data_IF_281216996799
#
_entry.id   IF_281216996799
#
_cell.length_a   1.000
_cell.length_b   1.000
_cell.length_c   1.000
_cell.angle_alpha   90.00
_cell.angle_beta   90.00
_cell.angle_gamma   90.00
#
_symmetry.space_group_name_H-M   'P 1'
#
loop_
_entity.id
_entity.type
_entity.pdbx_description
1 polymer ?
#
# COMPACT_ATOMS: atom_id res chain seq x y z
N UNK A 1 51.17 4.36 -24.14
CA UNK A 1 50.18 3.23 -24.42
C UNK A 1 49.02 3.33 -23.94
N UNK A 2 48.49 4.58 -24.18
CA UNK A 2 47.27 5.20 -23.77
C UNK A 2 45.71 3.51 -24.07
N UNK A 3 45.16 3.08 -22.96
CA UNK A 3 43.74 2.63 -22.97
C UNK A 3 42.72 3.33 -22.33
N UNK A 4 42.23 4.44 -22.54
CA UNK A 4 41.13 4.50 -22.44
C UNK A 4 39.63 3.30 -22.59
N UNK A 5 39.24 2.88 -21.76
CA UNK A 5 37.59 2.68 -21.78
C UNK A 5 37.07 2.31 -20.59
N UNK A 6 35.89 2.23 -19.74
CA UNK A 6 34.42 3.21 -20.80
C UNK A 6 33.61 3.51 -19.25
N UNK A 7 33.37 4.74 -19.80
CA UNK A 7 31.85 5.04 -19.19
C UNK A 7 31.34 4.62 -19.09
N UNK A 8 30.26 3.71 -17.97
CA UNK A 8 29.12 3.45 -18.50
C UNK A 8 28.07 4.14 -17.75
N UNK A 9 27.45 5.36 -18.47
CA UNK A 9 25.99 6.17 -18.13
C UNK A 9 24.88 5.07 -18.40
N UNK A 10 24.14 4.22 -17.45
CA UNK A 10 23.01 3.52 -17.71
C UNK A 10 22.06 4.81 -17.28
N UNK A 11 21.62 5.56 -18.35
CA UNK A 11 20.34 6.75 -18.27
C UNK A 11 19.08 5.50 -19.29
N UNK A 12 18.53 5.36 -18.14
CA UNK A 12 17.32 4.69 -18.44
C UNK A 12 16.76 5.92 -18.22
N UNK A 13 16.29 7.09 -19.35
CA UNK A 13 15.27 8.20 -18.88
C UNK A 13 14.44 7.80 -20.04
N UNK A 14 12.79 8.26 -18.92
CA UNK A 14 11.54 8.86 -19.20
C UNK A 14 10.69 7.24 -19.72
N UNK A 15 10.18 6.75 -18.53
CA UNK A 15 8.78 6.02 -18.55
C UNK A 15 7.76 7.49 -18.53
N UNK A 16 7.33 7.49 -19.39
CA UNK A 16 5.99 8.93 -19.55
C UNK A 16 5.24 8.77 -18.06
N UNK A 17 5.79 10.28 -17.94
CA UNK A 17 4.65 10.63 -16.87
C UNK A 17 3.28 10.99 -17.43
N UNK A 18 2.91 9.62 -17.70
CA UNK A 18 1.16 9.49 -17.55
C UNK A 18 0.80 10.16 -16.91
N UNK A 19 -0.04 11.55 -16.44
CA UNK A 19 -0.68 12.18 -15.58
C UNK A 19 -2.12 11.60 -15.09
N UNK A 20 -1.77 9.94 -14.72
CA UNK A 20 -2.44 9.56 -14.46
C UNK A 20 -3.19 9.85 -13.00
N UNK A 21 -4.31 10.00 -13.02
CA UNK A 21 -5.08 10.37 -12.07
C UNK A 21 -4.64 10.06 -11.08
N UNK A 22 -4.39 10.79 -10.27
CA UNK A 22 -3.67 10.85 -8.65
C UNK A 22 -4.82 9.98 -7.52
N UNK A 23 -4.46 9.01 -7.30
CA UNK A 23 -5.35 8.24 -6.00
C UNK A 23 -4.92 8.48 -4.57
N UNK A 24 -5.62 8.69 -3.83
CA UNK A 24 -5.28 8.90 -2.16
C UNK A 24 -5.35 7.40 -1.41
N UNK A 25 -4.00 6.79 -1.22
CA UNK A 25 -3.60 6.34 0.09
C UNK A 25 -4.74 6.24 1.33
N UNK A 26 -5.52 5.33 1.18
CA UNK A 26 -6.41 5.34 2.57
C UNK A 26 -5.71 5.64 3.95
N UNK A 27 -4.47 4.81 4.21
CA UNK A 27 -3.69 4.58 5.69
C UNK A 27 -3.22 6.31 5.89
N UNK A 28 -2.21 6.68 4.55
CA UNK A 28 -1.40 8.10 5.04
C UNK A 28 -2.07 9.51 4.58
N UNK A 29 -3.43 8.87 3.92
CA UNK A 29 -3.61 10.66 2.64
C UNK A 29 -3.01 10.92 2.10
N UNK A 30 -2.17 10.72 1.84
CA UNK A 30 -1.22 11.33 0.81
C UNK A 30 -1.94 11.13 -0.90
N UNK A 31 -1.55 11.91 -1.92
CA UNK A 31 -1.81 11.08 -3.02
C UNK A 31 -0.45 10.51 -3.76
N UNK A 32 -0.98 9.98 -4.66
CA UNK A 32 0.38 8.76 -5.63
C UNK A 32 -0.05 8.71 -6.84
N UNK A 33 0.10 7.89 -7.14
CA UNK A 33 0.22 7.49 -8.78
C UNK A 33 -0.41 6.08 -8.82
N UNK A 34 -1.58 5.46 -9.21
CA UNK A 34 -1.96 4.25 -8.89
C UNK A 34 -0.84 3.07 -9.25
N UNK A 35 0.66 3.50 -9.88
CA UNK A 35 1.58 2.50 -9.88
C UNK A 35 2.25 2.21 -8.49
N UNK A 36 2.48 3.32 -7.40
CA UNK A 36 2.87 3.25 -6.05
C UNK A 36 1.58 2.76 -5.23
N UNK A 37 0.33 2.43 -5.93
CA UNK A 37 -0.67 2.11 -4.62
C UNK A 37 -1.10 0.69 -5.26
N UNK A 38 -1.51 0.23 -4.49
CA UNK A 38 -1.91 -0.97 -4.36
C UNK A 38 -3.78 -0.77 -4.39
N UNK A 39 -4.09 -1.60 -5.21
CA UNK A 39 -6.12 -1.65 -4.57
C UNK A 39 -6.47 -2.94 -4.18
N UNK A 40 -7.48 -1.98 -3.43
CA UNK A 40 -8.05 -3.37 -2.29
C UNK A 40 -9.84 -3.18 -3.11
N UNK A 41 -10.66 -4.07 -2.95
CA UNK A 41 -11.73 -4.42 -3.14
C UNK A 41 -12.39 -4.87 -2.05
N UNK A 42 -13.53 -4.85 -1.89
CA UNK A 42 -14.26 -5.65 -1.30
C UNK A 42 -15.64 -6.57 -1.83
N UNK A 43 -15.28 -8.23 -0.75
CA UNK A 43 -16.23 -9.04 -1.99
C UNK A 43 -16.80 -9.88 -0.64
N UNK A 44 -18.41 -10.17 -1.32
CA UNK A 44 -19.18 -10.89 -0.11
C UNK A 44 -18.52 -12.03 0.47
N UNK A 45 -18.45 -12.62 1.37
CA UNK A 45 -17.99 -13.98 1.79
C UNK A 45 -18.66 -14.75 1.10
N UNK A 46 -18.60 -15.97 0.76
CA UNK A 46 -19.15 -17.10 0.14
C UNK A 46 -19.99 -18.01 1.30
N UNK A 47 -19.15 -18.08 3.19
CA UNK A 47 -19.87 -18.40 3.67
C UNK A 47 -21.05 -17.83 4.23
N UNK A 48 -20.68 -16.46 4.39
CA UNK A 48 -21.83 -15.41 5.02
C UNK A 48 -22.08 -14.14 4.01
N UNK A 49 -22.92 -14.25 3.40
CA UNK A 49 -23.49 -13.31 2.84
C UNK A 49 -23.63 -11.81 2.95
N UNK A 50 -23.48 -11.87 4.17
CA UNK A 50 -24.15 -10.47 5.04
C UNK A 50 -22.57 -9.73 5.13
N UNK A 51 -21.54 -10.36 4.99
CA UNK A 51 -20.20 -10.00 5.41
C UNK A 51 -19.37 -9.73 4.23
N UNK A 52 -18.46 -8.98 4.16
CA UNK A 52 -17.27 -8.15 3.52
C UNK A 52 -16.11 -8.61 3.94
N UNK A 53 -15.09 -9.56 2.77
CA UNK A 53 -13.73 -9.26 3.15
C UNK A 53 -13.16 -8.31 2.31
N UNK A 54 -12.10 -7.90 2.74
CA UNK A 54 -10.91 -6.79 1.89
C UNK A 54 -10.02 -7.60 1.34
N UNK A 55 -9.96 -7.74 -0.35
CA UNK A 55 -9.01 -8.54 -0.43
C UNK A 55 -8.14 -7.42 -1.61
N UNK A 56 -7.14 -7.88 -1.68
CA UNK A 56 -6.06 -7.27 -2.82
C UNK A 56 -6.59 -7.24 -4.34
N UNK A 57 -6.18 -6.42 -5.09
CA UNK A 57 -6.72 -6.67 -6.50
C UNK A 57 -5.61 -5.54 -6.86
N UNK A 58 -4.68 -7.23 -7.61
CA UNK A 58 -3.35 -6.73 -7.78
C UNK A 58 -3.59 -6.30 -9.42
N UNK A 59 -4.50 -7.00 -10.06
CA UNK A 59 -4.99 -6.82 -11.84
C UNK A 59 -5.86 -5.52 -12.37
N UNK A 60 -6.60 -5.17 -10.87
CA UNK A 60 -7.56 -3.80 -11.19
C UNK A 60 -8.52 -4.08 -11.92
N UNK A 61 -8.88 -5.67 -12.29
CA UNK A 61 -9.77 -6.33 -12.74
C UNK A 61 -11.17 -6.75 -11.76
N UNK A 62 -10.75 -6.77 -10.45
CA UNK A 62 -12.26 -7.39 -9.86
C UNK A 62 -13.37 -6.20 -9.81
N UNK A 63 -14.33 -6.48 -9.80
CA UNK A 63 -15.47 -5.64 -9.96
C UNK A 63 -16.23 -5.26 -8.00
N UNK A 64 -16.69 -3.68 -8.40
CA UNK A 64 -17.10 -3.46 -7.61
C UNK A 64 -15.90 -2.11 -7.03
N UNK A 65 -16.62 -1.43 -5.68
CA UNK A 65 -15.73 -0.09 -5.24
C UNK A 65 -14.23 -0.01 -4.62
N UNK A 66 -13.51 0.47 -5.25
CA UNK A 66 -12.04 0.45 -4.43
C UNK A 66 -11.40 1.03 -4.00
N UNK A 67 -10.75 1.11 -3.04
CA UNK A 67 -9.90 1.65 -2.19
C UNK A 67 -8.47 1.22 -2.82
N UNK A 68 -7.90 2.70 -2.55
CA UNK A 68 -6.06 2.59 -2.62
C UNK A 68 -5.35 2.53 -1.42
N UNK A 69 -4.71 2.05 -1.29
CA UNK A 69 -3.47 2.14 -0.06
C UNK A 69 -1.89 1.69 -0.66
N UNK A 70 -1.13 2.38 -0.09
CA UNK A 70 0.54 2.05 -0.55
C UNK A 70 0.65 0.54 0.09
N UNK A 71 1.68 -0.40 -0.52
CA UNK A 71 2.07 -1.38 -0.44
C UNK A 71 3.26 -1.64 0.95
N UNK A 72 3.04 -0.45 1.61
CA UNK A 72 4.00 -0.35 2.74
C UNK A 72 3.15 -0.88 4.06
N UNK A 73 3.54 -1.79 5.27
CA UNK A 73 3.48 -1.99 6.29
C UNK A 73 2.42 -1.11 7.12
N UNK A 74 3.08 -0.35 7.42
CA UNK A 74 3.01 1.13 8.15
C UNK A 74 1.04 1.92 7.60
N UNK A 75 1.23 1.56 6.23
CA UNK A 75 0.07 2.23 5.51
C UNK A 75 -1.15 0.99 5.50
N UNK A 76 -0.94 0.04 5.76
CA UNK A 76 -1.74 -1.05 6.09
C UNK A 76 -2.26 -1.05 7.16
N UNK A 77 -1.63 -1.29 8.37
CA UNK A 77 -1.82 -1.00 9.40
C UNK A 77 -2.15 -0.01 9.76
N UNK A 78 -2.01 1.45 9.88
CA UNK A 78 -2.92 2.72 9.63
C UNK A 78 -4.40 2.63 8.83
N UNK A 79 -4.70 2.22 8.01
CA UNK A 79 -5.61 1.55 7.32
C UNK A 79 -6.77 0.78 8.41
N UNK A 80 -5.99 -0.60 8.52
CA UNK A 80 -6.70 -1.17 9.73
C UNK A 80 -7.25 -0.77 10.80
N UNK A 81 -6.48 -0.64 11.44
CA UNK A 81 -6.38 0.15 12.95
C UNK A 81 -7.75 1.53 12.91
N UNK A 82 -7.86 1.77 11.82
CA UNK A 82 -8.42 3.23 11.60
C UNK A 82 -9.87 2.89 11.15
N UNK A 83 -10.02 1.53 10.44
CA UNK A 83 -11.30 1.37 9.76
C UNK A 83 -11.45 2.09 8.82
N UNK A 84 -10.06 2.22 7.72
CA UNK A 84 -10.18 3.21 6.77
C UNK A 84 -11.19 2.38 5.45
N UNK A 85 -11.15 1.14 5.17
CA UNK A 85 -11.26 0.72 4.93
C UNK A 85 -12.83 0.20 4.15
N UNK A 86 -13.64 0.34 5.26
CA UNK A 86 -14.72 -0.03 5.19
C UNK A 86 -15.58 1.63 5.17
N UNK A 87 -15.09 2.86 5.57
CA UNK A 87 -15.35 3.78 5.01
C UNK A 87 -15.03 4.25 3.52
N UNK A 88 -13.57 4.10 3.12
CA UNK A 88 -13.37 4.23 1.79
C UNK A 88 -14.32 3.52 0.62
N UNK A 89 -14.36 2.01 0.79
CA UNK A 89 -15.14 1.22 -0.07
C UNK A 89 -17.01 1.24 0.40
N UNK A 90 -17.29 2.24 1.32
CA UNK A 90 -19.05 2.58 1.68
C UNK A 90 -19.81 1.59 2.41
N UNK A 91 -19.03 0.96 3.31
CA UNK A 91 -19.58 -0.38 3.97
C UNK A 91 -19.99 0.05 5.26
N UNK A 92 -21.25 -0.20 5.31
CA UNK A 92 -21.92 0.19 6.69
C UNK A 92 -21.63 -0.95 7.75
N UNK A 93 -20.95 -1.91 7.38
CA UNK A 93 -20.59 -3.05 8.59
C UNK A 93 -19.02 -3.07 8.44
N UNK A 94 -18.60 -4.05 9.78
CA UNK A 94 -17.34 -4.14 9.81
C UNK A 94 -16.51 -4.99 8.83
N UNK A 95 -15.80 -5.03 8.23
CA UNK A 95 -15.01 -5.34 7.03
C UNK A 95 -14.36 -6.54 7.93
N UNK A 96 -14.16 -7.64 7.20
CA UNK A 96 -12.81 -8.32 7.45
C UNK A 96 -11.48 -8.08 6.36
N UNK A 97 -10.35 -7.98 7.09
CA UNK A 97 -9.28 -7.88 6.97
C UNK A 97 -8.04 -8.61 7.00
N UNK A 98 -8.34 -10.08 7.49
CA UNK A 98 -7.70 -10.95 7.77
C UNK A 98 -6.50 -11.27 6.46
N UNK A 99 -7.29 -11.19 4.72
CA UNK A 99 -6.46 -11.67 3.97
C UNK A 99 -5.54 -10.39 3.83
N UNK A 100 -5.54 -9.18 4.04
CA UNK A 100 -5.08 -7.63 3.95
C UNK A 100 -3.45 -8.10 4.82
N UNK A 101 -3.86 -8.67 5.74
CA UNK A 101 -2.67 -8.60 7.20
C UNK A 101 -2.19 -9.91 7.04
N UNK A 102 -2.69 -10.87 5.99
CA UNK A 102 -1.35 -11.95 5.55
C UNK A 102 -0.75 -11.33 4.36
N UNK A 103 -1.22 -10.80 3.41
CA UNK A 103 -0.98 -10.11 2.30
C UNK A 103 0.16 -9.19 2.69
N UNK A 104 0.45 -8.00 3.72
CA UNK A 104 0.91 -7.49 4.20
C UNK A 104 2.26 -8.23 4.97
N UNK A 105 2.08 -9.62 5.19
CA UNK A 105 3.58 -9.75 6.18
C UNK A 105 4.22 -11.30 4.72
N UNK A 106 3.43 -11.11 3.36
CA UNK A 106 4.20 -11.53 2.20
C UNK A 106 5.18 -10.41 1.88
N UNK A 107 4.57 -8.99 1.64
CA UNK A 107 5.61 -8.19 1.62
C UNK A 107 6.78 -7.63 1.83
N UNK A 108 6.90 -7.53 3.28
CA UNK A 108 8.05 -7.75 4.20
C UNK A 108 8.69 -9.14 4.35
N UNK A 109 9.77 -9.89 3.59
CA UNK A 109 10.55 -10.77 4.37
C UNK A 109 11.36 -10.82 4.61
N UNK A 110 11.68 -9.76 4.99
CA UNK A 110 12.93 -9.35 5.90
C UNK A 110 12.35 -7.74 7.20
N UNK A 111 12.13 -7.88 7.79
CA UNK A 111 12.39 -6.89 8.54
C UNK A 111 13.48 -7.73 9.61
N UNK A 112 14.49 -7.24 9.53
CA UNK A 112 15.52 -7.11 10.60
C UNK A 112 15.12 -6.55 11.87
N UNK A 113 14.34 -6.83 12.69
CA UNK A 113 14.53 -6.54 14.37
C UNK A 113 15.65 -5.51 14.61
N UNK A 114 15.35 -4.44 14.18
CA UNK A 114 16.42 -3.57 14.78
C UNK A 114 16.03 -2.61 15.82
N UNK A 115 16.50 -3.75 16.75
CA UNK A 115 16.61 -2.37 18.44
C UNK A 115 17.57 -1.57 18.11
N UNK A 116 16.99 -0.21 17.49
CA UNK A 116 18.23 0.86 17.37
C UNK A 116 16.94 2.35 17.43
N UNK A 117 16.87 2.90 18.54
CA UNK A 117 16.85 4.10 19.30
C UNK A 117 15.84 4.52 19.50
N UNK A 118 15.23 4.81 20.06
CA UNK A 118 14.07 5.58 20.78
C UNK A 118 14.74 6.34 21.45
N UNK A 119 15.80 7.57 21.00
CA UNK A 119 16.33 8.65 21.77
C UNK A 119 15.97 9.98 20.88
N UNK A 120 14.47 10.37 21.27
CA UNK A 120 13.91 11.72 20.76
C UNK A 120 13.75 12.40 22.01
N UNK A 121 14.83 13.18 22.17
CA UNK A 121 14.93 14.63 22.54
C UNK A 121 13.69 14.93 23.38
N UNK A 122 14.04 14.92 25.14
CA UNK A 122 13.58 16.07 25.75
C UNK A 122 14.50 17.20 25.70
N UNK A 123 14.26 18.11 24.72
CA UNK A 123 14.64 19.28 25.33
C UNK A 123 13.63 19.96 25.87
N UNK A 124 13.72 20.38 27.29
CA UNK A 124 13.73 21.68 27.53
C UNK A 124 14.29 22.35 28.80
N UNK A 125 14.63 23.89 28.64
CA UNK A 125 15.17 24.58 29.59
C UNK A 125 15.90 24.36 31.06
#
# INVERSE_FOLDING_TARGET
>A
MTRKSRESGSGTKLGKESHALKRTCVGCRTRDEPSALVRVVAIARSDQPSRWQVVVDERRDLPGRGAWVHASGQCLERAIVRRAFGRALRLSVPVDTSLLEQWRDQQDPESPTGDEGLEKNRKRV
#
